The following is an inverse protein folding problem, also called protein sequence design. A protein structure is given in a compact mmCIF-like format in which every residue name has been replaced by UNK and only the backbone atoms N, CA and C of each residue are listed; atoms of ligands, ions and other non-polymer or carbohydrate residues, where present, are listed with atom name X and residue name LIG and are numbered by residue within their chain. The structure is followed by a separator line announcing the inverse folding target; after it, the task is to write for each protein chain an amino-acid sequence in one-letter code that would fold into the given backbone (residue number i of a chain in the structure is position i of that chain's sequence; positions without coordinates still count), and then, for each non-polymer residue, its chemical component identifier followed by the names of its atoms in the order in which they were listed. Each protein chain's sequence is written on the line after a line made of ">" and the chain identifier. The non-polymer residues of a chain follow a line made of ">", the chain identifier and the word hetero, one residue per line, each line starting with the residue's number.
data_IF_104539291143
#
_entry.id   IF_104539291143
#
_cell.length_a   1.000
_cell.length_b   1.000
_cell.length_c   1.000
_cell.angle_alpha   90.00
_cell.angle_beta   90.00
_cell.angle_gamma   90.00
#
_symmetry.space_group_name_H-M   'P 1'
#
loop_
_entity.id
_entity.type
_entity.pdbx_description
1 polymer ?
#
# COMPACT_ATOMS: atom_id res chain seq x y z
N UNK A 1 -2.58 -1.36 -1.79
CA UNK A 1 -1.28 -0.84 -0.78
C UNK A 1 -0.03 -2.09 -0.66
N UNK A 2 -0.28 -3.47 -0.38
CA UNK A 2 0.65 -4.08 -0.30
C UNK A 2 1.54 -5.16 -1.79
N UNK A 3 0.03 -5.02 -3.03
CA UNK A 3 0.93 -5.52 -4.11
C UNK A 3 1.27 -4.53 -4.84
N UNK A 4 1.23 -2.98 -4.66
CA UNK A 4 1.87 -2.06 -5.40
C UNK A 4 3.08 -1.95 -4.72
N UNK A 5 3.46 -2.27 -4.03
CA UNK A 5 5.49 -1.83 -3.00
C UNK A 5 5.04 -3.32 -2.86
N UNK A 6 5.57 -4.52 -3.08
CA UNK A 6 6.27 -5.44 -2.59
C UNK A 6 7.37 -4.99 -2.30
N UNK A 7 8.52 -4.96 -2.94
CA UNK A 7 9.73 -4.16 -2.89
C UNK A 7 9.83 -2.82 -3.38
N UNK A 8 10.74 -2.02 -2.66
CA UNK A 8 11.26 -0.70 -3.47
C UNK A 8 11.82 -1.34 -4.98
N UNK A 9 10.92 -0.50 -5.74
CA UNK A 9 11.56 -0.53 -7.25
C UNK A 9 12.93 -0.14 -7.65
N UNK A 10 13.49 -0.79 -8.39
CA UNK A 10 14.96 -0.69 -8.59
C UNK A 10 15.25 0.83 -9.46
N UNK A 11 16.14 1.82 -9.47
CA UNK A 11 15.86 2.75 -9.99
C UNK A 11 17.44 3.27 -10.77
N UNK A 12 16.91 3.38 -11.82
CA UNK A 12 18.29 3.21 -13.12
C UNK A 12 18.31 4.53 -13.64
N UNK A 13 19.43 5.07 -13.88
CA UNK A 13 19.55 6.42 -14.86
C UNK A 13 20.68 5.53 -15.71
N UNK A 14 20.21 5.69 -16.28
CA UNK A 14 20.69 5.03 -17.73
C UNK A 14 22.22 5.85 -18.55
N UNK A 15 21.94 7.11 -18.15
CA UNK A 15 23.18 8.07 -18.77
C UNK A 15 24.26 7.52 -18.11
N UNK A 16 24.45 7.31 -16.73
CA UNK A 16 25.12 7.36 -15.40
C UNK A 16 25.03 5.97 -14.22
N UNK A 17 24.79 4.72 -14.67
CA UNK A 17 25.04 3.45 -13.99
C UNK A 17 26.02 4.14 -12.81
N UNK A 18 27.19 4.02 -12.72
CA UNK A 18 27.50 4.66 -11.42
C UNK A 18 27.04 5.20 -10.24
N UNK A 19 25.85 6.13 -10.83
CA UNK A 19 24.96 6.94 -9.94
C UNK A 19 23.94 5.93 -9.29
N UNK A 20 23.55 4.71 -9.84
CA UNK A 20 22.39 4.18 -9.22
C UNK A 20 22.57 4.00 -7.75
N UNK A 21 23.99 3.38 -7.11
CA UNK A 21 24.12 3.31 -5.86
C UNK A 21 24.27 4.03 -4.81
N UNK A 22 24.56 5.37 -5.58
CA UNK A 22 24.27 6.61 -4.41
C UNK A 22 23.13 6.97 -4.40
N UNK A 23 22.08 6.48 -4.98
CA UNK A 23 20.27 6.98 -5.32
C UNK A 23 20.01 5.84 -4.95
N UNK A 24 20.25 4.88 -4.90
CA UNK A 24 19.66 4.04 -3.71
C UNK A 24 19.95 3.77 -2.06
N UNK A 25 21.39 4.18 -1.65
CA UNK A 25 21.37 5.10 -0.62
C UNK A 25 20.55 5.95 -0.21
N UNK A 26 20.41 7.16 -0.78
CA UNK A 26 20.03 8.02 -0.52
C UNK A 26 18.25 7.55 -0.30
N UNK A 27 17.71 6.78 -0.83
CA UNK A 27 16.39 6.13 -0.59
C UNK A 27 16.18 5.31 0.60
N UNK A 28 16.96 4.40 0.70
CA UNK A 28 17.45 3.37 2.36
C UNK A 28 17.82 4.51 3.20
N UNK A 29 18.13 5.45 3.16
CA UNK A 29 18.40 6.51 4.66
C UNK A 29 17.31 7.62 4.69
N UNK A 30 16.44 7.81 3.56
CA UNK A 30 15.41 8.10 3.77
C UNK A 30 14.34 7.07 4.29
N UNK A 31 14.35 5.77 4.20
CA UNK A 31 13.55 4.59 4.95
C UNK A 31 13.20 3.43 3.63
N UNK A 32 13.24 4.24 3.01
CA UNK A 32 13.62 2.95 1.70
C UNK A 32 11.70 2.54 1.04
N UNK A 33 11.83 1.32 0.99
CA UNK A 33 10.64 0.86 1.07
C UNK A 33 9.05 1.44 2.09
N UNK A 34 9.70 1.62 3.56
CA UNK A 34 8.92 1.90 4.39
C UNK A 34 8.05 3.09 4.10
N UNK A 35 9.19 4.24 3.63
CA UNK A 35 8.74 5.34 3.28
C UNK A 35 7.45 5.57 2.33
N UNK A 36 7.76 4.63 0.96
CA UNK A 36 6.84 4.58 -0.14
C UNK A 36 5.89 3.68 0.19
N UNK A 37 5.99 2.85 1.18
CA UNK A 37 4.30 1.98 1.77
C UNK A 37 3.62 3.32 2.69
N UNK A 38 4.26 4.32 3.30
CA UNK A 38 3.62 4.92 3.64
C UNK A 38 2.61 5.98 2.93
N UNK A 39 3.62 6.80 2.33
CA UNK A 39 3.03 7.59 1.02
C UNK A 39 2.26 6.56 0.24
N UNK A 40 2.11 5.66 0.08
CA UNK A 40 0.94 4.83 -0.50
C UNK A 40 -0.24 4.12 -0.05
N UNK A 41 -0.02 4.65 1.22
CA UNK A 41 -1.25 4.36 2.55
C UNK A 41 -1.97 5.66 2.56
N UNK A 42 -0.95 7.09 2.73
CA UNK A 42 -1.69 7.91 2.59
C UNK A 42 -2.67 8.64 1.47
N UNK A 43 -1.85 8.02 -0.06
CA UNK A 43 -2.52 8.19 -1.04
C UNK A 43 -3.68 7.56 -1.11
N UNK A 44 -3.85 6.15 -0.71
CA UNK A 44 -5.05 5.30 -0.58
C UNK A 44 -6.06 6.01 -0.15
N UNK A 45 -5.68 6.63 0.89
CA UNK A 45 -6.58 7.54 1.76
C UNK A 45 -7.47 8.69 1.75
N UNK A 46 -6.24 9.91 1.14
CA UNK A 46 -7.02 10.74 0.54
C UNK A 46 -6.94 11.00 -1.15
N UNK A 47 -6.46 10.46 -1.58
CA UNK A 47 -5.84 10.45 -3.25
C UNK A 47 -5.20 11.34 -3.86
N UNK A 48 -4.43 11.86 -2.86
CA UNK A 48 -3.14 12.66 -3.33
C UNK A 48 -1.87 12.20 -2.07
N UNK A 49 -0.81 12.51 -3.27
CA UNK A 49 0.46 11.89 -2.12
C UNK A 49 1.16 13.49 -2.46
N UNK A 50 1.74 13.98 -0.92
CA UNK A 50 2.45 14.82 -0.65
C UNK A 50 4.21 14.66 0.12
N UNK A 51 5.09 15.11 -0.52
CA UNK A 51 6.08 14.84 0.33
C UNK A 51 7.18 16.10 0.02
N UNK A 52 7.49 16.20 1.51
CA UNK A 52 8.76 17.49 1.16
C UNK A 52 9.74 17.16 1.36
N UNK A 53 10.73 17.97 0.70
CA UNK A 53 12.23 17.38 0.72
C UNK A 53 12.53 18.70 1.32
N UNK A 54 13.40 18.13 2.35
CA UNK A 54 14.47 19.30 3.63
C UNK A 54 15.68 19.04 2.40
N UNK A 55 16.23 20.18 2.97
CA UNK A 55 17.35 20.53 2.54
C UNK A 55 18.64 19.88 3.26
N UNK A 56 19.73 19.37 2.77
CA UNK A 56 21.11 18.63 3.45
C UNK A 56 21.25 19.83 5.32
N UNK A 57 21.19 19.45 6.05
CA UNK A 57 21.70 20.34 7.29
C UNK A 57 22.89 19.18 7.76
N UNK A 58 24.09 20.52 8.02
CA UNK A 58 24.83 19.64 9.02
C UNK A 58 24.30 18.67 10.80
N UNK A 59 24.47 17.81 11.05
CA UNK A 59 26.08 16.93 10.33
C UNK A 59 25.89 16.30 9.28
N UNK A 60 24.47 15.80 9.00
CA UNK A 60 24.16 14.50 7.94
C UNK A 60 24.26 14.91 6.56
N UNK A 61 24.25 15.88 6.19
CA UNK A 61 24.93 16.72 4.89
C UNK A 61 24.32 15.70 3.62
N UNK A 62 22.92 15.20 4.05
CA UNK A 62 21.83 14.50 3.12
C UNK A 62 20.36 15.14 2.97
N UNK A 63 19.67 15.17 1.61
CA UNK A 63 18.06 15.85 2.17
C UNK A 63 18.00 14.74 2.63
N UNK A 64 16.80 15.32 3.44
CA UNK A 64 15.32 14.47 4.54
C UNK A 64 13.86 14.33 3.65
N UNK A 65 13.35 13.33 3.55
CA UNK A 65 12.05 13.23 2.74
C UNK A 65 10.89 12.93 3.79
N UNK A 66 10.45 14.03 4.19
CA UNK A 66 9.15 13.84 5.01
C UNK A 66 7.65 13.91 4.33
N UNK A 67 6.80 12.23 4.53
CA UNK A 67 5.74 12.47 4.04
C UNK A 67 4.94 13.64 4.78
N UNK A 68 4.29 14.28 4.23
CA UNK A 68 3.33 15.33 4.34
C UNK A 68 1.65 14.53 4.70
N UNK A 69 0.80 14.88 5.92
CA UNK A 69 -0.69 14.95 5.69
C UNK A 69 -1.32 15.59 4.76
N UNK A 70 -2.03 14.99 3.91
CA UNK A 70 -2.31 15.55 2.70
C UNK A 70 -3.47 16.75 3.38
N UNK A 71 -3.99 16.24 4.43
CA UNK A 71 -5.20 17.31 5.03
C UNK A 71 -4.50 18.16 5.33
N UNK A 72 -3.32 18.90 5.51
CA UNK A 72 -2.57 20.14 6.21
C UNK A 72 -2.28 20.44 4.79
N UNK A 73 -2.23 20.43 3.88
CA UNK A 73 -1.60 20.47 2.87
C UNK A 73 -2.58 21.21 1.70
N UNK A 74 -2.39 22.26 1.30
CA UNK A 74 -3.01 22.77 -0.12
C UNK A 74 -2.19 23.12 -0.98
N UNK A 75 -2.24 22.66 -2.49
CA UNK A 75 -1.88 23.18 -3.84
C UNK A 75 -2.63 24.31 -4.60
N UNK A 76 -2.06 25.20 -5.28
CA UNK A 76 -2.68 26.14 -5.90
C UNK A 76 -2.16 26.44 -7.20
N UNK A 77 -2.86 26.30 -8.31
CA UNK A 77 -1.97 26.14 -9.23
C UNK A 77 -2.36 27.52 -10.76
N UNK A 78 -1.89 27.46 -11.56
CA UNK A 78 -2.55 28.41 -12.72
C UNK A 78 -3.86 28.38 -13.00
N UNK A 79 -4.07 29.53 -12.87
CA UNK A 79 -6.43 29.24 -13.63
C UNK A 79 -6.71 28.38 -14.72
N UNK A 80 -5.22 28.88 -15.97
CA UNK A 80 -5.82 28.10 -16.68
C UNK A 80 -4.68 26.58 -17.37
N UNK A 81 -4.19 26.24 -15.86
CA UNK A 81 -3.38 25.10 -16.31
C UNK A 81 -3.31 24.75 -14.63
N UNK A 82 -4.04 23.23 -14.24
CA UNK A 82 -4.34 22.95 -13.47
C UNK A 82 -2.66 22.31 -13.21
N UNK A 83 -1.57 21.60 -13.96
CA UNK A 83 -0.55 20.97 -13.57
C UNK A 83 -0.02 22.30 -13.20
N UNK A 84 0.58 23.25 -13.62
CA UNK A 84 1.63 24.68 -13.26
C UNK A 84 1.07 24.83 -12.02
N UNK A 85 1.35 24.41 -10.69
CA UNK A 85 2.00 25.02 -9.67
C UNK A 85 2.77 26.23 -9.01
N UNK A 86 1.63 26.96 -8.52
CA UNK A 86 2.59 28.45 -7.81
C UNK A 86 2.89 28.31 -6.72
N UNK A 87 1.48 28.05 -5.90
CA UNK A 87 2.05 28.14 -4.30
C UNK A 87 1.41 26.72 -3.72
N UNK A 88 2.35 26.27 -2.66
CA UNK A 88 1.60 25.34 -1.63
C UNK A 88 1.40 26.06 -0.32
N UNK A 89 0.30 25.23 0.29
CA UNK A 89 0.00 25.91 2.05
C UNK A 89 0.25 25.08 3.10
N UNK A 90 0.40 24.80 3.69
CA UNK A 90 1.09 23.89 4.85
C UNK A 90 0.53 24.42 6.57
N UNK A 91 -1.01 23.61 6.85
CA UNK A 91 -1.40 24.01 8.10
C UNK A 91 -1.60 23.46 9.13
N UNK A 92 -0.62 23.64 10.73
CA UNK A 92 -1.11 22.72 11.68
C UNK A 92 -0.82 23.04 12.39
N UNK A 93 -1.35 22.82 13.99
CA UNK A 93 -1.40 23.20 14.83
C UNK A 93 -0.60 22.66 15.71
N UNK A 94 0.01 23.40 16.84
CA UNK A 94 0.73 23.11 17.81
C UNK A 94 0.31 23.76 19.08
N UNK A 95 0.06 22.77 19.69
CA UNK A 95 -0.26 23.26 21.21
C UNK A 95 -1.82 24.19 21.23
N UNK A 96 -2.09 25.25 21.44
CA UNK A 96 -3.37 26.17 21.03
C UNK A 96 -2.92 27.30 20.17
N UNK A 97 -1.97 27.08 19.61
CA UNK A 97 -1.26 28.03 18.62
C UNK A 97 -1.11 27.10 16.82
N UNK A 98 -2.37 27.89 16.28
CA UNK A 98 -2.56 27.54 14.56
C UNK A 98 -0.93 28.14 13.69
N UNK A 99 -0.38 27.62 12.69
CA UNK A 99 0.24 27.73 11.84
C UNK A 99 -0.04 27.53 10.23
N UNK A 100 0.65 28.58 9.87
CA UNK A 100 0.74 28.58 7.75
C UNK A 100 1.84 28.50 7.64
N UNK A 101 2.27 27.59 6.69
CA UNK A 101 3.60 27.93 6.02
C UNK A 101 3.20 28.33 4.59
N UNK A 102 3.44 29.37 4.19
CA UNK A 102 3.63 28.94 2.40
C UNK A 102 4.56 28.68 1.92
N UNK A 103 4.51 28.20 0.56
CA UNK A 103 5.62 27.95 -0.97
C UNK A 103 5.39 28.82 -1.59
N UNK A 104 5.71 29.57 -2.14
CA UNK A 104 5.21 30.30 -3.23
C UNK A 104 6.64 30.21 -4.10
N UNK A 105 6.26 29.95 -5.27
CA UNK A 105 7.52 29.86 -6.39
C UNK A 105 7.21 31.10 -6.90
N UNK A 106 9.25 31.61 -6.87
CA UNK A 106 9.50 32.59 -7.49
C UNK A 106 10.10 32.48 -8.75
N UNK A 107 11.21 33.12 -9.29
CA UNK A 107 11.67 33.06 -10.39
C UNK A 107 13.28 31.96 -10.36
N UNK A 108 12.88 31.06 -10.32
CA UNK A 108 13.78 29.96 -10.44
C UNK A 108 14.27 29.43 -8.89
N UNK A 109 13.48 29.84 -8.03
CA UNK A 109 13.70 29.58 -6.11
C UNK A 109 12.30 29.76 -6.00
N UNK A 110 12.09 29.07 -4.65
CA UNK A 110 10.59 29.39 -3.60
C UNK A 110 11.20 30.08 -2.57
N UNK A 111 9.77 30.73 -2.85
CA UNK A 111 10.08 31.84 -0.84
C UNK A 111 9.38 30.74 -0.16
N UNK A 112 9.48 30.69 0.94
CA UNK A 112 9.15 29.95 2.53
C UNK A 112 9.03 30.75 3.05
N UNK A 113 7.15 31.10 3.93
CA UNK A 113 7.32 31.71 4.71
C UNK A 113 6.47 31.50 5.92
N UNK A 114 6.79 30.87 7.14
CA UNK A 114 5.45 31.12 8.47
C UNK A 114 4.82 31.52 8.88
N UNK A 115 3.98 31.53 9.54
CA UNK A 115 2.90 32.24 9.77
C UNK A 115 2.58 31.99 11.15
N UNK A 116 2.05 32.62 11.82
CA UNK A 116 1.37 32.03 12.95
C UNK A 116 -0.16 32.95 13.21
N UNK A 117 -1.04 32.21 13.50
CA UNK A 117 -2.28 32.67 14.21
C UNK A 117 -2.12 33.84 15.87
N UNK A 118 -2.69 34.48 15.85
CA UNK A 118 -2.30 35.67 16.75
C UNK A 118 -3.66 36.16 17.42
N UNK A 119 -5.03 35.37 17.05
CA UNK A 119 -6.16 35.53 16.87
C UNK A 119 -7.19 37.01 16.29
N UNK A 120 -6.24 37.73 16.17
CA UNK A 120 -6.14 38.90 15.11
C UNK A 120 -5.62 38.94 14.01
N UNK A 121 -4.92 37.91 13.39
CA UNK A 121 -4.74 37.88 12.36
C UNK A 121 -3.26 37.13 11.83
N UNK A 122 -2.92 36.83 11.06
CA UNK A 122 -1.70 36.13 10.67
C UNK A 122 -0.33 36.94 10.72
N UNK A 123 0.69 36.38 12.02
CA UNK A 123 2.21 37.15 12.08
C UNK A 123 2.79 36.18 12.04
N UNK A 124 3.75 36.84 10.51
CA UNK A 124 5.25 36.40 9.91
C UNK A 124 6.35 36.16 10.89
N UNK A 125 6.80 34.66 11.35
CA UNK A 125 7.70 34.28 12.30
C UNK A 125 9.32 34.36 11.59
N UNK A 126 8.81 33.32 10.30
CA UNK A 126 10.32 33.06 9.60
C UNK A 126 9.89 33.26 8.07
N UNK A 127 10.89 34.01 7.49
CA UNK A 127 11.04 33.56 6.02
C UNK A 127 11.89 33.43 5.42
N UNK A 128 12.15 32.23 4.62
CA UNK A 128 13.47 31.43 4.38
C UNK A 128 13.39 31.01 2.52
N UNK A 129 14.66 31.81 1.97
CA UNK A 129 14.59 31.30 0.34
C UNK A 129 15.43 29.83 0.32
N UNK A 130 14.82 29.38 -0.49
CA UNK A 130 14.86 27.68 -1.19
C UNK A 130 15.45 28.06 -2.93
N UNK A 131 16.99 28.12 -2.63
CA UNK A 131 17.72 28.44 -3.90
C UNK A 131 17.31 27.47 -4.51
N UNK A 132 16.94 26.64 -4.83
CA UNK A 132 16.83 25.42 -5.72
C UNK A 132 15.64 25.61 -6.63
N UNK A 133 15.57 25.18 -8.12
CA UNK A 133 14.98 25.25 -9.51
C UNK A 133 13.81 24.34 -8.91
N UNK A 134 13.90 23.29 -8.70
CA UNK A 134 12.84 22.21 -8.09
C UNK A 134 11.77 22.58 -6.73
N UNK A 135 10.84 22.33 -7.00
CA UNK A 135 9.93 22.45 -5.94
C UNK A 135 10.78 21.76 -4.38
N UNK A 136 10.54 22.16 -3.10
CA UNK A 136 10.68 21.49 -1.90
C UNK A 136 9.56 20.62 -1.70
N UNK A 137 8.48 21.23 -2.33
CA UNK A 137 7.17 19.69 -2.23
C UNK A 137 6.97 19.35 -3.72
N UNK A 138 7.03 17.85 -3.44
CA UNK A 138 6.53 17.03 -4.53
C UNK A 138 5.53 16.07 -4.47
N UNK A 139 4.43 16.19 -5.46
CA UNK A 139 3.25 15.95 -5.46
C UNK A 139 2.63 15.11 -6.36
N UNK A 140 1.99 13.83 -6.72
CA UNK A 140 1.58 13.24 -7.06
C UNK A 140 0.14 12.57 -6.68
N UNK A 141 -1.35 12.41 -7.99
CA UNK A 141 -2.09 11.65 -7.67
C UNK A 141 -2.11 10.33 -7.38
N UNK A 142 -2.77 9.71 -6.27
CA UNK A 142 -2.42 8.60 -6.31
C UNK A 142 -3.22 7.60 -7.33
N UNK A 143 -4.60 8.36 -6.85
CA UNK A 143 -5.38 7.95 -8.46
C UNK A 143 -5.68 9.38 -9.22
N UNK A 144 -5.89 9.21 -10.46
CA UNK A 144 -5.42 10.42 -11.26
C UNK A 144 -7.31 10.75 -12.03
N UNK A 145 -7.20 12.00 -11.48
CA UNK A 145 -8.38 12.40 -11.84
C UNK A 145 -8.26 12.95 -13.40
N UNK A 146 -9.12 12.91 -14.31
CA UNK A 146 -9.31 13.12 -15.41
C UNK A 146 -9.59 14.89 -15.06
N UNK A 147 -9.50 16.27 -15.75
CA UNK A 147 -9.50 17.70 -15.49
C UNK A 147 -8.88 18.10 -14.02
N UNK A 148 -8.55 17.17 -13.50
CA UNK A 148 -8.29 17.93 -11.62
C UNK A 148 -6.94 17.41 -11.58
N UNK A 149 -6.78 18.37 -10.34
CA UNK A 149 -5.19 18.30 -9.84
C UNK A 149 -5.08 17.39 -8.89
N UNK A 150 -6.10 17.41 -8.19
CA UNK A 150 -6.07 16.31 -7.23
C UNK A 150 -6.99 14.92 -7.23
N UNK A 151 -6.18 14.17 -7.06
CA UNK A 151 -6.44 12.54 -7.23
C UNK A 151 -7.43 12.28 -6.47
N UNK A 152 -8.07 10.54 -6.35
CA UNK A 152 -8.56 10.25 -5.94
C UNK A 152 -8.90 9.09 -4.67
N UNK A 153 -8.94 9.01 -3.40
CA UNK A 153 -8.97 7.73 -2.67
C UNK A 153 -9.68 6.35 -3.30
N UNK A 154 -8.78 5.69 -2.98
CA UNK A 154 -9.02 4.08 -3.31
C UNK A 154 -10.36 3.78 -2.68
N UNK A 155 -10.81 4.34 -1.29
CA UNK A 155 -12.72 4.50 -1.10
C UNK A 155 -12.92 5.36 -1.73
N UNK A 156 -13.92 5.57 -2.93
CA UNK A 156 -14.60 5.99 -3.20
C UNK A 156 -16.68 5.55 -2.29
N UNK A 157 -16.40 4.82 -2.51
CA UNK A 157 -18.09 4.12 -2.13
C UNK A 157 -18.52 3.95 -0.42
N UNK A 158 -18.76 5.07 0.10
CA UNK A 158 -19.12 4.44 1.55
C UNK A 158 -20.46 3.70 1.76
N UNK A 159 -21.53 4.15 0.66
CA UNK A 159 -23.06 3.53 0.84
C UNK A 159 -22.75 1.78 0.83
N UNK A 160 -22.04 1.21 -0.38
CA UNK A 160 -22.01 -0.05 -0.18
C UNK A 160 -21.23 -0.68 1.27
N UNK A 161 -20.27 0.01 1.80
CA UNK A 161 -19.77 -0.32 3.32
C UNK A 161 -21.02 -0.47 4.13
N UNK A 162 -21.48 0.60 4.05
CA UNK A 162 -22.30 0.99 4.93
C UNK A 162 -23.76 0.19 5.27
N UNK A 163 -23.74 0.26 4.21
CA UNK A 163 -24.98 -1.25 3.98
C UNK A 163 -24.62 -2.24 4.11
N UNK A 164 -23.13 -3.06 3.98
CA UNK A 164 -22.78 -4.36 4.74
C UNK A 164 -22.82 -4.08 6.23
N UNK A 165 -22.16 -3.28 6.90
CA UNK A 165 -22.00 -2.88 8.55
C UNK A 165 -23.97 -2.64 9.05
N UNK A 166 -24.68 -1.98 8.78
CA UNK A 166 -26.07 -1.72 8.71
C UNK A 166 -26.96 -3.17 8.51
N UNK A 167 -26.42 -4.12 7.37
CA UNK A 167 -27.50 -5.09 7.68
C UNK A 167 -26.84 -6.52 8.74
N UNK A 168 -25.17 -6.46 8.68
CA UNK A 168 -24.52 -6.93 10.07
C UNK A 168 -25.18 -6.85 11.49
N UNK A 169 -25.30 -5.28 11.78
CA UNK A 169 -25.71 -4.79 12.65
C UNK A 169 -27.23 -5.37 12.69
N UNK A 170 -28.05 -5.39 12.19
CA UNK A 170 -29.22 -5.96 11.76
C UNK A 170 -29.36 -7.56 12.38
N UNK A 171 -28.61 -8.57 11.83
CA UNK A 171 -28.55 -9.49 12.36
C UNK A 171 -27.91 -9.82 13.73
N UNK A 172 -26.79 -9.36 14.03
CA UNK A 172 -26.39 -9.30 15.29
C UNK A 172 -27.62 -8.73 16.31
N UNK A 173 -28.04 -7.90 15.78
CA UNK A 173 -29.77 -7.43 16.79
C UNK A 173 -30.57 -8.84 16.77
N UNK A 174 -31.13 -9.46 15.62
CA UNK A 174 -32.08 -10.58 15.52
C UNK A 174 -31.42 -11.60 16.55
N UNK A 175 -30.26 -12.09 15.86
CA UNK A 175 -29.53 -13.04 17.22
C UNK A 175 -29.50 -12.78 18.69
N UNK A 176 -29.27 -11.88 19.26
CA UNK A 176 -29.53 -10.99 20.63
C UNK A 176 -30.65 -10.96 21.17
N UNK A 177 -31.85 -10.93 20.19
CA UNK A 177 -33.15 -10.90 20.37
C UNK A 177 -33.89 -12.30 21.39
N UNK A 178 -33.50 -13.03 20.10
CA UNK A 178 -33.45 -14.44 19.99
C UNK A 178 -32.76 -15.33 20.63
N UNK A 179 -31.32 -15.03 21.73
CA UNK A 179 -30.64 -15.69 22.40
C UNK A 179 -31.62 -15.81 23.84
N UNK A 180 -32.29 -15.16 23.83
CA UNK A 180 -32.94 -15.39 25.13
C UNK A 180 -35.15 -15.31 24.53
N UNK A 181 -35.04 -16.36 24.32
CA UNK A 181 -36.59 -17.09 23.95
C UNK A 181 -37.36 -16.26 24.84
N UNK A 182 -38.64 -15.43 24.67
CA UNK A 182 -39.94 -15.68 25.67
C UNK A 182 -40.61 -16.41 25.42
N UNK A 183 -40.89 -17.28 26.49
CA UNK A 183 -42.12 -17.87 27.02
C UNK A 183 -43.63 -16.83 26.89
N UNK A 184 -44.67 -17.60 25.80
CA UNK A 184 -45.68 -17.02 25.63
C UNK A 184 -46.67 -18.27 25.96
N UNK A 185 -47.70 -17.82 26.82
CA UNK A 185 -48.93 -18.37 27.31
C UNK A 185 -50.24 -18.04 27.20
N UNK A 186 -51.08 -19.03 26.05
CA UNK A 186 -52.06 -18.77 25.89
C UNK A 186 -53.06 -19.07 26.58
N UNK A 187 -54.27 -18.54 26.85
CA UNK A 187 -55.47 -19.57 27.30
C UNK A 187 -55.35 -19.66 29.07
N UNK A 188 -54.78 -19.25 30.06
CA UNK A 188 -54.43 -19.21 31.33
C UNK A 188 -54.45 -17.91 31.93
N UNK A 189 -54.71 -17.57 33.40
CA UNK A 189 -54.09 -16.47 33.92
C UNK A 189 -52.77 -16.78 34.76
N UNK A 190 -52.29 -15.57 34.79
CA UNK A 190 -50.68 -15.93 35.49
C UNK A 190 -50.60 -16.51 37.06
N UNK A 191 -51.83 -16.59 37.35
CA UNK A 191 -52.04 -17.41 38.93
C UNK A 191 -52.52 -19.08 38.77
N UNK A 192 -52.93 -19.30 37.39
CA UNK A 192 -53.19 -20.97 37.35
C UNK A 192 -51.97 -20.98 36.75
N UNK A 193 -50.20 -20.81 37.25
CA UNK A 193 -49.60 -21.17 35.85
C UNK A 193 -48.55 -22.10 37.33
N UNK A 194 -48.75 -22.94 37.99
CA UNK A 194 -47.65 -23.52 39.29
C UNK A 194 -46.46 -23.85 38.57
N UNK A 195 -45.12 -23.99 39.52
CA UNK A 195 -43.67 -24.27 39.04
C UNK A 195 -43.86 -25.85 39.88
N UNK A 196 -44.07 -26.59 39.07
CA UNK A 196 -43.75 -28.36 40.19
C UNK A 196 -42.28 -28.48 40.61
N UNK A 197 -41.60 -27.53 40.57
CA UNK A 197 -39.87 -27.73 40.94
C UNK A 197 -38.98 -26.56 40.24
N UNK A 198 -37.57 -26.69 40.98
CA UNK A 198 -36.81 -26.20 39.85
C UNK A 198 -35.95 -27.09 38.63
N UNK A 199 -36.37 -26.54 37.54
CA UNK A 199 -36.18 -26.98 36.03
C UNK A 199 -37.00 -28.05 35.55
N UNK A 200 -38.60 -27.68 36.48
CA UNK A 200 -38.98 -29.10 35.75
C UNK A 200 -40.71 -28.16 35.03
N UNK A 201 -41.47 -29.08 34.75
CA UNK A 201 -42.65 -28.72 33.57
C UNK A 201 -43.41 -27.80 34.05
N UNK A 202 -44.26 -26.58 33.72
CA UNK A 202 -45.63 -25.82 33.69
C UNK A 202 -46.34 -27.23 33.85
N UNK A 203 -47.63 -27.08 34.97
CA UNK A 203 -48.76 -27.23 35.07
C UNK A 203 -50.21 -26.54 34.81
N UNK A 204 -51.02 -26.31 34.06
CA UNK A 204 -52.14 -25.70 33.55
C UNK A 204 -53.31 -26.50 33.81
N UNK A 205 -53.98 -26.66 34.53
CA UNK A 205 -55.54 -27.11 34.65
C UNK A 205 -56.75 -27.11 33.17
N UNK A 206 -56.16 -26.13 32.49
CA UNK A 206 -57.54 -25.71 31.62
C UNK A 206 -57.11 -26.42 30.29
N UNK A 207 -57.74 -27.19 29.87
CA UNK A 207 -57.82 -28.34 28.49
C UNK A 207 -56.57 -26.99 27.47
N UNK A 208 -57.41 -26.12 27.10
CA UNK A 208 -56.96 -25.53 26.20
C UNK A 208 -55.43 -24.32 25.84
N UNK A 209 -55.50 -24.68 27.29
CA UNK A 209 -54.12 -23.51 27.61
C UNK A 209 -52.90 -24.20 26.65
N UNK A 210 -52.42 -23.28 25.74
CA UNK A 210 -50.84 -23.62 25.60
C UNK A 210 -49.81 -22.69 25.80
N UNK A 211 -48.76 -23.30 26.23
CA UNK A 211 -47.21 -22.92 26.28
C UNK A 211 -45.91 -22.80 25.48
N UNK A 212 -45.74 -22.14 24.78
CA UNK A 212 -44.54 -21.98 23.98
C UNK A 212 -43.48 -21.17 23.72
N UNK A 213 -42.23 -21.34 23.45
CA UNK A 213 -40.95 -20.43 23.33
C UNK A 213 -41.33 -19.68 21.99
N UNK A 214 -41.34 -18.55 21.74
CA UNK A 214 -41.14 -17.70 20.91
C UNK A 214 -39.49 -18.08 20.24
N UNK A 215 -40.06 -18.59 19.61
CA UNK A 215 -38.24 -18.62 18.82
C UNK A 215 -38.01 -18.79 17.66
N UNK A 216 -36.97 -18.46 16.82
CA UNK A 216 -36.57 -17.70 15.51
C UNK A 216 -36.83 -18.91 15.05
N UNK A 217 -38.03 -18.91 14.27
CA UNK A 217 -38.36 -19.96 12.54
C UNK A 217 -37.80 -19.67 11.43
N UNK A 218 -37.05 -18.78 11.37
CA UNK A 218 -35.71 -18.44 10.67
C UNK A 218 -34.40 -19.08 10.72
N UNK A 219 -33.50 -19.28 9.43
CA UNK A 219 -32.18 -19.51 10.14
C UNK A 219 -31.13 -18.68 9.55
N UNK A 220 -31.48 -17.29 9.20
CA UNK A 220 -31.23 -16.37 8.62
C UNK A 220 -30.12 -16.66 7.26
N UNK A 221 -30.25 -17.47 6.60
CA UNK A 221 -29.45 -17.70 4.91
C UNK A 221 -29.62 -16.95 4.46
N UNK A 222 -30.74 -16.44 4.26
CA UNK A 222 -30.91 -15.11 3.35
C UNK A 222 -30.44 -14.07 3.19
N UNK A 223 -30.33 -13.97 4.30
CA UNK A 223 -29.13 -12.12 5.50
C UNK A 223 -27.68 -12.55 5.42
N UNK A 224 -27.64 -13.45 5.58
CA UNK A 224 -26.23 -13.89 5.07
C UNK A 224 -25.72 -13.71 4.13
N UNK A 225 -26.53 -14.72 3.24
CA UNK A 225 -26.38 -14.44 1.66
C UNK A 225 -26.03 -13.17 0.99
N UNK A 226 -27.08 -12.40 1.37
CA UNK A 226 -27.02 -10.58 1.45
C UNK A 226 -25.36 -9.75 1.60
N UNK A 227 -25.62 -10.26 2.83
CA UNK A 227 -24.35 -9.92 3.50
C UNK A 227 -23.22 -10.17 2.40
N UNK A 228 -22.92 -11.45 2.01
CA UNK A 228 -21.73 -11.76 1.28
C UNK A 228 -22.10 -11.45 -0.23
N UNK A 229 -22.90 -11.42 -0.76
CA UNK A 229 -23.56 -10.56 -1.84
C UNK A 229 -22.51 -9.25 -1.55
N UNK A 230 -23.20 -8.45 -0.99
CA UNK A 230 -22.49 -7.02 -0.90
C UNK A 230 -21.16 -6.40 -0.54
N UNK A 231 -20.68 -7.94 0.46
CA UNK A 231 -18.94 -7.82 0.44
C UNK A 231 -18.66 -8.46 -0.76
N UNK A 232 -18.82 -9.10 -1.68
CA UNK A 232 -18.25 -9.24 -3.27
C UNK A 232 -18.36 -8.81 -3.78
N UNK A 233 -19.21 -7.40 -4.11
CA UNK A 233 -20.11 -6.47 -5.01
C UNK A 233 -19.10 -5.08 -4.35
N UNK A 234 -18.92 -5.12 -2.78
CA UNK A 234 -17.68 -4.27 -2.18
C UNK A 234 -16.15 -4.16 -2.54
N UNK A 235 -15.40 -5.79 -2.61
CA UNK A 235 -14.25 -5.85 -2.79
C UNK A 235 -14.33 -5.94 -4.27
N UNK A 236 -14.97 -6.32 -4.85
CA UNK A 236 -15.00 -6.38 -6.58
C UNK A 236 -14.92 -4.59 -7.13
N UNK A 237 -15.38 -4.02 -6.56
CA UNK A 237 -15.56 -2.39 -7.15
C UNK A 237 -14.16 -1.77 -6.28
N UNK A 238 -13.81 -1.96 -5.50
CA UNK A 238 -12.21 -1.90 -5.05
C UNK A 238 -11.13 -2.33 -5.64
N UNK A 239 -11.85 -3.24 -6.77
CA UNK A 239 -10.55 -4.71 -7.67
C UNK A 239 -9.45 -5.03 -7.07
N UNK A 240 -10.36 -5.78 -5.92
CA UNK A 240 -9.65 -6.82 -4.78
C UNK A 240 -9.84 -8.07 -5.05
N UNK A 241 -8.93 -8.72 -5.28
CA UNK A 241 -9.16 -10.71 -5.73
C UNK A 241 -9.60 -11.61 -4.12
N UNK A 242 -10.79 -11.95 -4.33
CA UNK A 242 -10.85 -12.98 -2.79
C UNK A 242 -10.78 -13.91 -3.89
N UNK A 243 -9.90 -15.06 -2.97
CA UNK A 243 -9.64 -16.87 -3.60
C UNK A 243 -10.39 -17.43 -2.62
N UNK A 244 -12.00 -17.64 -3.49
CA UNK A 244 -12.44 -18.67 -2.56
C UNK A 244 -12.39 -20.47 -3.58
N UNK A 245 -12.03 -21.02 -2.23
CA UNK A 245 -11.26 -22.20 -2.93
C UNK A 245 -10.74 -23.09 -2.11
N UNK A 246 -10.70 -24.34 -1.37
CA UNK A 246 -9.46 -25.34 -0.95
C UNK A 246 -8.21 -25.19 -1.62
N UNK A 247 -7.56 -25.34 -0.97
CA UNK A 247 -5.81 -25.63 -1.34
C UNK A 247 -5.78 -26.37 -2.36
N UNK A 248 -6.77 -27.52 -2.70
CA UNK A 248 -6.40 -28.45 -3.70
C UNK A 248 -6.95 -27.89 -5.01
N UNK A 249 -7.71 -27.14 -4.90
CA UNK A 249 -8.42 -26.33 -6.18
C UNK A 249 -7.02 -25.58 -6.74
N UNK A 250 -5.75 -25.13 -6.00
CA UNK A 250 -4.91 -24.45 -6.00
C UNK A 250 -3.30 -25.07 -6.86
N UNK A 251 -3.96 -26.49 -6.74
CA UNK A 251 -2.40 -27.33 -6.72
C UNK A 251 -2.33 -26.97 -8.24
N UNK A 252 -3.40 -27.42 -9.05
CA UNK A 252 -3.00 -27.49 -10.53
C UNK A 252 -2.97 -25.76 -11.43
N UNK A 253 -3.27 -24.86 -10.99
CA UNK A 253 -3.11 -23.90 -11.22
C UNK A 253 -2.11 -23.29 -11.99
N UNK A 254 -1.35 -22.81 -13.00
CA UNK A 254 -0.25 -22.15 -13.68
C UNK A 254 -0.17 -20.63 -13.38
N UNK A 255 1.41 -20.38 -13.29
CA UNK A 255 1.42 -18.80 -13.22
C UNK A 255 0.44 -17.78 -14.30
N UNK A 256 -0.22 -18.33 -15.45
CA UNK A 256 -0.70 -17.92 -16.68
C UNK A 256 -2.40 -17.37 -15.57
N UNK A 257 -2.66 -19.28 -15.13
CA UNK A 257 -4.18 -18.80 -14.77
C UNK A 257 -4.03 -17.93 -13.32
N UNK A 258 -3.29 -18.04 -12.30
CA UNK A 258 -3.36 -17.06 -11.48
C UNK A 258 -3.03 -15.47 -11.47
N UNK A 259 -2.48 -15.10 -12.96
CA UNK A 259 -1.88 -13.66 -13.37
C UNK A 259 -3.61 -13.18 -13.85
N UNK A 260 -3.92 -14.54 -14.92
CA UNK A 260 -5.57 -14.33 -14.93
C UNK A 260 -6.79 -13.70 -13.93
N UNK A 261 -6.83 -14.52 -12.89
CA UNK A 261 -7.47 -14.07 -11.79
C UNK A 261 -7.02 -13.02 -11.20
N UNK A 262 -5.64 -12.63 -11.25
CA UNK A 262 -5.26 -10.90 -11.13
C UNK A 262 -5.38 -9.77 -11.97
N UNK A 263 -6.03 -10.26 -13.16
CA UNK A 263 -6.13 -9.38 -14.25
C UNK A 263 -6.54 -7.86 -13.58
N UNK A 264 -7.31 -7.87 -13.36
CA UNK A 264 -8.17 -6.41 -12.93
C UNK A 264 -7.37 -5.78 -11.90
N UNK A 265 -6.80 -6.74 -11.09
CA UNK A 265 -6.15 -5.95 -9.88
C UNK A 265 -4.36 -5.27 -10.18
N UNK A 266 -4.43 -6.20 -11.44
CA UNK A 266 -2.79 -5.55 -11.72
C UNK A 266 -3.18 -4.43 -12.69
N UNK A 267 -4.20 -4.70 -13.67
CA UNK A 267 -4.61 -3.21 -14.63
C UNK A 267 -4.52 -1.69 -13.43
N UNK A 268 -5.48 -1.99 -12.15
CA UNK A 268 -5.35 -0.93 -11.32
C UNK A 268 -3.96 -0.61 -11.09
N UNK A 269 -2.97 -1.80 -10.00
CA UNK A 269 -1.79 -1.27 -9.90
C UNK A 269 -1.09 -0.75 -10.57
N UNK A 270 -0.88 -1.18 -12.47
CA UNK A 270 -0.23 -0.79 -13.43
C UNK A 270 -0.42 0.95 -13.17
N UNK A 271 -1.84 1.61 -13.06
CA UNK A 271 -1.88 3.18 -13.23
C UNK A 271 -1.66 3.56 -12.01
N UNK A 272 -1.71 3.07 -10.95
CA UNK A 272 -1.17 3.38 -9.72
C UNK A 272 0.30 3.16 -9.86
N UNK A 273 1.03 2.61 -10.59
CA UNK A 273 2.65 3.05 -10.43
C UNK A 273 2.87 3.83 -11.81
N UNK A 274 2.49 4.20 -12.71
CA UNK A 274 2.25 5.35 -13.51
C UNK A 274 2.60 6.90 -12.66
N UNK A 275 1.98 7.02 -11.71
CA UNK A 275 1.50 8.19 -11.67
C UNK A 275 2.31 8.20 -9.97
N UNK A 276 3.00 6.97 -9.55
CA UNK A 276 3.76 7.04 -8.32
C UNK A 276 5.33 7.10 -9.29
N UNK A 277 5.71 6.16 -10.40
CA UNK A 277 6.88 6.69 -11.26
C UNK A 277 7.25 7.87 -11.67
N UNK A 278 5.80 8.86 -11.72
CA UNK A 278 6.49 10.30 -11.80
C UNK A 278 7.11 10.98 -10.39
N UNK A 279 6.27 10.36 -9.65
CA UNK A 279 6.80 11.09 -7.79
C UNK A 279 8.09 10.62 -7.26
N UNK A 280 8.23 9.34 -7.90
CA UNK A 280 9.97 9.15 -7.91
C UNK A 280 10.80 9.45 -8.42
N UNK A 281 10.63 9.63 -9.91
CA UNK A 281 11.34 10.22 -10.54
C UNK A 281 11.78 11.63 -10.12
N UNK A 282 10.56 12.86 -9.78
CA UNK A 282 10.75 14.31 -9.18
C UNK A 282 11.35 14.12 -7.71
N UNK A 283 11.45 13.35 -6.64
CA UNK A 283 11.98 12.65 -5.84
C UNK A 283 13.39 12.57 -5.81
N UNK A 284 13.75 11.98 -6.65
CA UNK A 284 15.00 11.37 -7.17
C UNK A 284 15.70 12.55 -7.40
N UNK A 285 15.19 13.22 -8.80
CA UNK A 285 15.76 14.67 -9.19
C UNK A 285 16.17 15.40 -8.67
N UNK A 286 15.29 16.02 -7.48
CA UNK A 286 15.32 17.20 -6.29
C UNK A 286 16.76 16.34 -5.33
N UNK A 287 16.48 15.44 -4.98
CA UNK A 287 17.58 14.86 -3.93
C UNK A 287 18.67 15.02 -4.66
N UNK A 288 19.19 14.49 -6.11
CA UNK A 288 20.57 14.71 -6.58
C UNK A 288 20.86 15.85 -6.57
N UNK A 289 19.98 17.25 -6.81
CA UNK A 289 19.84 18.11 -7.10
C UNK A 289 20.41 19.04 -5.97
N UNK A 290 19.95 18.81 -4.77
CA UNK A 290 20.47 19.07 -3.15
C UNK A 290 21.60 18.50 -2.65
N UNK A 291 22.04 17.15 -3.16
CA UNK A 291 23.53 17.40 -3.33
C UNK A 291 24.43 17.55 -4.20
N UNK A 292 24.08 18.89 -5.16
CA UNK A 292 24.71 19.22 -5.58
C UNK A 292 25.28 18.18 -7.11
N UNK A 293 24.28 17.37 -7.45
CA UNK A 293 24.96 16.80 -9.03
C UNK A 293 24.45 17.36 -10.01
N UNK A 294 25.50 18.02 -10.67
CA UNK A 294 25.15 18.86 -12.24
C UNK A 294 23.88 17.77 -13.00
N UNK A 295 23.76 16.43 -13.54
CA UNK A 295 22.83 16.57 -14.23
C UNK A 295 21.46 15.70 -13.51
N UNK A 296 21.27 16.34 -12.51
CA UNK A 296 20.34 16.03 -11.83
C UNK A 296 18.84 16.13 -12.35
N UNK A 297 18.50 16.14 -13.89
CA UNK A 297 17.67 15.98 -14.49
C UNK A 297 17.87 14.80 -15.51
N UNK A 298 19.01 13.83 -15.44
CA UNK A 298 18.79 12.59 -16.24
C UNK A 298 17.84 11.68 -15.80
N UNK A 299 17.32 11.12 -17.07
CA UNK A 299 15.84 10.51 -16.95
C UNK A 299 16.22 9.22 -15.92
N UNK A 300 15.49 8.58 -15.00
CA UNK A 300 15.58 7.85 -13.88
C UNK A 300 14.33 6.88 -14.40
N UNK A 301 15.19 5.67 -14.93
CA UNK A 301 13.65 4.26 -15.20
C UNK A 301 13.36 3.67 -13.91
N UNK A 302 12.32 3.97 -13.36
CA UNK A 302 11.26 2.94 -12.60
C UNK A 302 11.48 1.19 -12.91
N UNK A 303 12.39 0.58 -12.16
CA UNK A 303 11.64 -0.97 -12.17
C UNK A 303 11.09 -1.79 -11.78
N UNK A 304 10.01 -1.51 -11.52
CA UNK A 304 8.57 -2.50 -10.59
C UNK A 304 8.84 -3.84 -10.48
N UNK A 305 9.50 -4.49 -9.39
CA UNK A 305 9.18 -5.66 -9.36
C UNK A 305 7.77 -6.60 -9.87
N UNK A 306 7.68 -8.04 -10.30
CA UNK A 306 6.64 -8.24 -10.30
C UNK A 306 6.15 -8.73 -9.19
N UNK A 307 4.54 -7.90 -8.96
CA UNK A 307 3.67 -8.22 -7.85
C UNK A 307 3.14 -9.87 -7.13
N UNK A 308 3.37 -10.06 -8.37
CA UNK A 308 3.03 -11.81 -8.02
C UNK A 308 3.89 -12.83 -7.21
N UNK A 309 3.86 -13.70 -6.86
CA UNK A 309 4.90 -14.80 -6.57
C UNK A 309 5.14 -15.54 -7.66
N UNK A 310 6.14 -15.77 -8.25
CA UNK A 310 6.88 -16.74 -9.20
C UNK A 310 7.23 -18.38 -9.02
N UNK A 311 6.99 -19.02 -9.92
CA UNK A 311 7.34 -20.23 -9.13
C UNK A 311 9.06 -20.08 -9.52
N UNK A 312 9.70 -20.48 -8.74
CA UNK A 312 11.18 -20.96 -8.41
C UNK A 312 11.69 -21.84 -10.00
N UNK A 313 10.78 -22.67 -9.66
CA UNK A 313 11.62 -23.91 -10.67
C UNK A 313 11.19 -23.88 -11.70
N UNK A 314 10.03 -23.14 -12.49
CA UNK A 314 10.09 -23.11 -13.90
C UNK A 314 10.48 -21.53 -14.19
N UNK A 315 11.02 -20.78 -13.27
CA UNK A 315 12.18 -19.32 -13.57
C UNK A 315 13.57 -20.13 -13.84
N UNK A 316 14.08 -21.36 -13.18
CA UNK A 316 15.46 -22.24 -13.27
C UNK A 316 15.13 -22.46 -14.63
N UNK A 317 14.48 -23.05 -15.18
CA UNK A 317 14.06 -23.75 -16.23
C UNK A 317 14.18 -23.13 -17.39
N UNK A 318 13.52 -21.56 -17.49
CA UNK A 318 13.85 -20.46 -18.30
C UNK A 318 15.10 -20.31 -18.44
N UNK A 319 15.36 -20.00 -17.16
CA UNK A 319 16.94 -19.48 -16.96
C UNK A 319 17.92 -20.40 -17.83
N UNK A 320 17.89 -21.58 -17.44
CA UNK A 320 18.54 -22.45 -18.45
C UNK A 320 18.43 -22.77 -19.57
N UNK A 321 16.98 -22.73 -19.89
CA UNK A 321 17.16 -22.66 -21.26
C UNK A 321 17.66 -21.33 -22.49
N UNK A 322 17.42 -20.08 -21.31
CA UNK A 322 18.16 -18.82 -22.39
C UNK A 322 19.88 -18.76 -21.90
N UNK A 323 20.52 -19.29 -20.86
CA UNK A 323 21.78 -19.65 -20.97
C UNK A 323 22.04 -20.52 -22.07
N UNK A 324 21.35 -21.57 -22.52
CA UNK A 324 21.82 -22.75 -23.09
C UNK A 324 21.47 -21.86 -25.03
N UNK A 325 20.70 -20.75 -25.10
CA UNK A 325 20.25 -20.36 -26.13
C UNK A 325 21.15 -19.32 -26.78
N UNK A 326 22.45 -18.50 -25.57
CA UNK A 326 23.43 -17.56 -25.14
C UNK A 326 22.46 -16.41 -25.22
N UNK A 327 20.87 -15.96 -24.63
CA UNK A 327 20.78 -15.06 -24.41
C UNK A 327 20.99 -14.17 -23.46
N UNK A 328 21.10 -14.99 -22.70
CA UNK A 328 21.79 -14.41 -21.31
C UNK A 328 22.90 -14.86 -20.87
N UNK A 329 23.80 -14.03 -19.88
CA UNK A 329 25.53 -14.60 -19.12
C UNK A 329 24.88 -15.08 -18.50
N UNK A 330 26.30 -16.00 -17.65
CA UNK A 330 25.96 -16.52 -16.49
C UNK A 330 25.95 -15.29 -15.04
N UNK A 331 26.84 -14.17 -15.65
CA UNK A 331 26.44 -13.16 -14.54
C UNK A 331 25.29 -12.33 -14.54
N UNK A 332 24.39 -12.04 -15.66
CA UNK A 332 22.98 -11.75 -15.92
C UNK A 332 22.09 -12.49 -15.06
N UNK A 333 22.37 -13.58 -15.00
CA UNK A 333 21.56 -14.95 -14.33
C UNK A 333 21.72 -14.94 -13.37
N UNK A 334 23.02 -14.84 -12.74
CA UNK A 334 23.45 -14.96 -11.19
C UNK A 334 22.58 -13.73 -10.67
N UNK A 335 23.23 -12.51 -10.88
CA UNK A 335 22.35 -11.17 -11.38
C UNK A 335 20.83 -10.91 -11.32
N UNK A 336 19.92 -11.77 -11.65
CA UNK A 336 18.84 -11.70 -11.65
C UNK A 336 17.63 -12.59 -10.86
N UNK A 337 19.24 -13.47 -10.04
CA UNK A 337 18.73 -14.73 -9.04
C UNK A 337 18.94 -13.73 -7.66
N UNK A 338 19.22 -12.57 -7.65
CA UNK A 338 19.98 -11.90 -6.32
C UNK A 338 20.60 -12.29 -5.70
N UNK A 339 22.44 -12.89 -6.94
CA UNK A 339 23.40 -13.57 -6.29
C UNK A 339 24.25 -12.47 -6.66
N UNK A 340 25.48 -11.77 -5.72
CA UNK A 340 26.43 -11.16 -6.43
C UNK A 340 27.62 -12.42 -7.36
N UNK A 341 27.31 -12.04 -8.30
CA UNK A 341 28.44 -12.79 -9.62
C UNK A 341 30.02 -12.75 -8.73
N UNK A 342 30.26 -11.50 -8.42
CA UNK A 342 31.79 -11.13 -7.86
C UNK A 342 32.02 -12.35 -6.87
N UNK A 343 31.39 -12.04 -6.07
CA UNK A 343 31.22 -13.15 -4.48
C UNK A 343 30.89 -14.61 -5.15
N UNK A 344 29.97 -15.14 -6.04
CA UNK A 344 29.87 -16.61 -6.25
C UNK A 344 30.78 -16.49 -7.22
N UNK A 345 31.86 -16.09 -8.46
CA UNK A 345 32.65 -16.45 -8.81
C UNK A 345 34.22 -16.90 -7.57
N UNK A 346 34.19 -15.83 -7.04
CA UNK A 346 35.31 -16.02 -5.82
C UNK A 346 34.59 -17.51 -5.40
N UNK A 347 33.58 -17.95 -4.96
CA UNK A 347 33.22 -18.90 -4.10
C UNK A 347 33.30 -20.34 -5.32
N UNK A 348 33.16 -20.28 -6.74
CA UNK A 348 33.19 -21.33 -7.85
C UNK A 348 34.99 -21.44 -8.01
N UNK A 349 35.58 -20.18 -8.12
CA UNK A 349 37.13 -20.36 -8.01
C UNK A 349 37.55 -21.60 -6.52
N UNK A 350 37.23 -21.18 -5.49
CA UNK A 350 37.17 -22.46 -4.22
C UNK A 350 36.97 -22.95 -4.16
N UNK A 351 35.71 -23.37 -4.71
CA UNK A 351 35.31 -25.02 -4.76
C UNK A 351 36.06 -25.70 -6.12
N UNK A 352 36.20 -24.99 -6.96
CA UNK A 352 37.71 -25.69 -8.25
C UNK A 352 38.88 -25.71 -7.48
N UNK A 353 39.63 -25.18 -6.42
CA UNK A 353 40.78 -25.77 -6.17
C UNK A 353 40.21 -26.78 -4.91
N UNK A 354 39.04 -26.64 -4.33
CA UNK A 354 39.12 -27.76 -3.43
C UNK A 354 39.04 -29.05 -4.65
N UNK A 355 38.09 -28.99 -5.04
CA UNK A 355 38.01 -30.47 -6.16
C UNK A 355 39.18 -31.01 -6.60
N UNK A 356 40.46 -30.45 -7.37
CA UNK A 356 41.61 -30.59 -7.42
C UNK A 356 42.20 -30.97 -6.05
N UNK A 357 42.22 -30.29 -4.86
CA UNK A 357 43.07 -30.82 -3.92
C UNK A 357 42.49 -32.28 -4.04
N UNK A 358 41.10 -32.61 -3.98
CA UNK A 358 41.06 -34.21 -3.31
C UNK A 358 41.01 -34.66 -4.57
N UNK A 359 41.09 -35.01 -5.52
CA UNK A 359 41.58 -35.72 -6.66
C UNK A 359 43.29 -36.35 -6.37
N UNK A 360 44.01 -35.66 -5.44
CA UNK A 360 45.43 -35.80 -5.62
C UNK A 360 45.68 -36.36 -4.35
N UNK A 361 44.37 -36.32 -3.47
CA UNK A 361 44.51 -37.38 -2.20
C UNK A 361 44.47 -38.63 -2.25
N UNK A 362 42.82 -38.81 -3.44
CA UNK A 362 42.62 -39.94 -3.82
C UNK A 362 43.32 -40.90 -4.51
N UNK A 363 44.62 -40.51 -5.34
CA UNK A 363 45.92 -41.20 -5.91
C UNK A 363 46.70 -41.59 -5.57
N UNK A 364 46.55 -41.23 -3.74
CA UNK A 364 48.36 -41.25 -3.09
C UNK A 364 47.63 -42.14 -1.87
N UNK A 365 46.68 -42.81 -1.74
CA UNK A 365 46.12 -44.15 -1.24
C UNK A 365 45.95 -45.53 -1.64
N UNK A 366 46.98 -45.52 -2.39
CA UNK A 366 46.80 -46.97 -3.64
C UNK A 366 48.38 -47.91 -3.72
N UNK A 367 49.13 -46.97 -3.42
CA UNK A 367 50.72 -47.81 -3.56
C UNK A 367 51.15 -48.33 -2.14
#
# INVERSE_FOLDING_TARGET
>A
VSLLLPRFPALDVPSRPEANAALDQLWQRNGGVRLLAKLARQGCLSGQVFVRVLAPEPPENAPRLLALNPANCLAFWRADDYEDVLWYELHWSYGRANYRQAIVRGQGEWLIETWQDEGSGWRRLEQRLWRYALAPIVTWPHQSAPNAFYGQPEISNFALNDRVNKLMSDVARILRYHAAPRTVGIGFEARDLTPTAINTLWTIPKADAKVFNLEMQSDLASSMKAVEFLTRAFLAEQRVVVLDGNVADWQRITNLGVRALYMDALFKIEELRRSYEVGLQQLSQTMRLLIGEADYLAPIRVIWPDPLPTNAAESVAVLARELALGLVSRQTAARERGRDWEIELARLAAERALQVGSSDEEVASDD
#
